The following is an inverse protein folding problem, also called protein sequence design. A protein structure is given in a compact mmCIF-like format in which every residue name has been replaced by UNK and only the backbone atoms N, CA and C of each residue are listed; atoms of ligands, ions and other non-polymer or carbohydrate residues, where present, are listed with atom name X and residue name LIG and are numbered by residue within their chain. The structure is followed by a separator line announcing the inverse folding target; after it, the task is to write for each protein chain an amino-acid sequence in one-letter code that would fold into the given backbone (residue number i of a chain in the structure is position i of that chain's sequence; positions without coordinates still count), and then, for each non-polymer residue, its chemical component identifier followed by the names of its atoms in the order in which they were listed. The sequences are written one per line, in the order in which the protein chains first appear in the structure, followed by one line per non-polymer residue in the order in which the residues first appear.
data_IF_166438277832
#
_entry.id   IF_166438277832
#
_cell.length_a   1.000
_cell.length_b   1.000
_cell.length_c   1.000
_cell.angle_alpha   90.00
_cell.angle_beta   90.00
_cell.angle_gamma   90.00
#
_symmetry.space_group_name_H-M   'P 1'
#
loop_
_entity.id
_entity.type
_entity.pdbx_description
1 polymer ?
#
# COMPACT_ATOMS: atom_id res chain seq x y z
N UNK A 1 -7.62 -11.09 13.35
CA UNK A 1 -6.16 -10.56 12.90
C UNK A 1 -6.47 -8.99 12.60
N UNK A 2 -6.51 -7.86 13.17
CA UNK A 2 -6.66 -6.64 12.76
C UNK A 2 -5.61 -6.00 12.24
N UNK A 3 -6.07 -5.45 10.94
CA UNK A 3 -5.59 -4.23 10.46
C UNK A 3 -4.81 -3.12 10.66
N UNK A 4 -5.25 -3.13 12.09
CA UNK A 4 -4.77 -2.06 12.54
C UNK A 4 -4.58 -2.07 13.94
N UNK A 5 -3.74 -1.10 14.85
CA UNK A 5 -3.24 -1.02 16.07
C UNK A 5 -4.60 -0.70 16.94
N UNK A 6 -4.42 -1.64 18.32
CA UNK A 6 -5.59 -1.61 18.93
C UNK A 6 -6.32 -0.44 19.49
N UNK A 7 -5.22 0.42 20.12
CA UNK A 7 -5.24 2.11 20.23
C UNK A 7 -5.65 2.67 19.55
N UNK A 8 -5.69 2.31 18.03
CA UNK A 8 -6.07 3.21 17.06
C UNK A 8 -7.62 2.82 16.34
N UNK A 9 -7.97 1.86 16.46
CA UNK A 9 -9.02 1.11 16.08
C UNK A 9 -10.04 2.24 16.53
N UNK A 10 -10.53 2.94 17.41
CA UNK A 10 -11.40 3.77 17.57
C UNK A 10 -11.49 5.14 16.92
N UNK A 11 -10.47 5.72 16.48
CA UNK A 11 -10.13 6.68 15.41
C UNK A 11 -10.77 6.00 13.57
N UNK A 12 -9.48 4.89 13.63
CA UNK A 12 -10.17 4.03 12.01
C UNK A 12 -11.95 4.21 12.21
N UNK A 13 -12.62 3.73 12.70
CA UNK A 13 -13.88 3.32 12.98
C UNK A 13 -14.60 4.63 12.97
N UNK A 14 -14.18 5.50 13.29
CA UNK A 14 -14.98 6.74 13.17
C UNK A 14 -14.88 7.71 11.79
N UNK A 15 -14.11 7.31 10.94
CA UNK A 15 -12.93 7.55 9.89
C UNK A 15 -13.94 6.90 8.82
N UNK A 16 -14.44 5.36 8.84
CA UNK A 16 -14.95 4.05 8.25
C UNK A 16 -16.76 4.73 7.55
N UNK A 17 -16.86 5.03 6.63
CA UNK A 17 -17.74 5.05 5.68
C UNK A 17 -18.04 4.25 4.96
N UNK A 18 -19.78 3.54 4.83
CA UNK A 18 -20.15 2.48 3.71
C UNK A 18 -19.06 2.42 2.40
N UNK A 19 -18.12 1.59 1.84
CA UNK A 19 -17.76 1.46 0.90
C UNK A 19 -18.78 1.27 -0.37
N UNK A 20 -18.02 1.97 -1.42
CA UNK A 20 -19.37 1.45 -3.12
C UNK A 20 -18.75 0.34 -3.54
N UNK A 21 -18.83 -0.96 -3.24
CA UNK A 21 -18.11 -2.39 -3.81
C UNK A 21 -18.60 -2.52 -5.08
N UNK A 22 -19.51 -1.65 -6.16
CA UNK A 22 -19.32 -1.78 -7.63
C UNK A 22 -18.18 -1.13 -7.89
N UNK A 23 -17.25 0.13 -7.19
CA UNK A 23 -15.99 0.12 -8.23
C UNK A 23 -15.09 -0.70 -8.09
N UNK A 24 -15.36 -2.03 -7.38
CA UNK A 24 -13.91 -2.94 -7.54
C UNK A 24 -14.51 -4.33 -8.74
N UNK A 25 -15.59 -3.78 -9.42
CA UNK A 25 -16.52 -4.86 -9.91
C UNK A 25 -16.27 -4.35 -11.80
N UNK A 26 -16.46 -2.85 -11.58
CA UNK A 26 -16.49 -1.86 -12.75
C UNK A 26 -15.12 -2.51 -13.77
N UNK A 27 -15.61 -2.48 -14.56
CA UNK A 27 -14.77 -2.95 -15.80
C UNK A 27 -12.99 -1.85 -15.93
N UNK A 28 -12.36 -1.57 -16.62
CA UNK A 28 -11.53 -0.39 -16.37
C UNK A 28 -10.22 -0.51 -17.65
N UNK A 29 -10.16 -0.13 -18.55
CA UNK A 29 -9.25 0.27 -19.16
C UNK A 29 -7.71 0.49 -19.12
N UNK A 30 -6.94 -0.22 -19.43
CA UNK A 30 -5.50 0.51 -18.75
C UNK A 30 -4.68 0.76 -20.08
N UNK A 31 -4.34 2.19 -19.87
CA UNK A 31 -4.25 2.62 -21.15
C UNK A 31 -2.42 2.73 -21.54
N UNK A 32 -1.64 1.77 -20.27
CA UNK A 32 -0.33 1.68 -20.37
C UNK A 32 0.42 2.94 -20.08
N UNK A 33 -0.26 4.14 -19.61
CA UNK A 33 0.00 5.46 -19.08
C UNK A 33 1.07 5.24 -18.14
N UNK A 34 1.12 3.86 -16.70
CA UNK A 34 1.62 3.99 -15.86
C UNK A 34 3.34 3.65 -16.70
N UNK A 35 3.60 3.52 -17.39
CA UNK A 35 4.90 2.83 -17.99
C UNK A 35 5.31 4.13 -18.21
N UNK A 36 5.00 5.57 -18.52
CA UNK A 36 5.26 6.86 -18.42
C UNK A 36 5.54 7.59 -17.35
N UNK A 37 5.17 7.45 -16.13
CA UNK A 37 6.01 7.38 -14.69
C UNK A 37 7.21 7.24 -14.66
N UNK A 38 7.84 8.52 -14.68
CA UNK A 38 9.40 7.90 -14.25
C UNK A 38 9.97 7.45 -12.81
N UNK A 39 9.00 7.86 -12.07
CA UNK A 39 9.36 7.03 -10.73
C UNK A 39 8.10 6.43 -10.66
N UNK A 40 8.51 5.36 -10.03
CA UNK A 40 7.53 4.22 -9.73
C UNK A 40 7.64 3.55 -8.61
N UNK A 41 7.27 3.27 -7.29
CA UNK A 41 7.27 2.64 -5.86
C UNK A 41 6.50 2.05 -5.09
N UNK A 42 6.81 1.21 -4.69
CA UNK A 42 5.91 -0.34 -4.02
C UNK A 42 6.80 -0.38 -3.01
N UNK A 43 6.06 -0.08 -2.04
CA UNK A 43 5.91 -0.49 -0.64
C UNK A 43 4.77 -1.61 0.38
N UNK A 44 5.70 -2.75 0.39
CA UNK A 44 5.26 -3.99 1.01
C UNK A 44 5.22 -3.74 2.76
N UNK A 45 3.68 -4.47 3.53
CA UNK A 45 3.40 -4.22 4.63
C UNK A 45 3.62 -6.00 5.02
N UNK A 46 4.32 -6.70 5.30
CA UNK A 46 4.12 -8.00 5.60
C UNK A 46 3.58 -8.45 6.50
N UNK A 47 3.34 -7.66 7.42
CA UNK A 47 2.31 -7.91 8.72
C UNK A 47 0.64 -7.77 8.40
N UNK A 48 0.15 -7.17 7.40
CA UNK A 48 -0.76 -7.72 6.34
C UNK A 48 -0.63 -8.97 5.51
N UNK A 49 -1.20 -9.91 5.95
CA UNK A 49 -1.18 -11.32 5.51
C UNK A 49 -1.67 -11.55 3.88
N UNK A 50 -1.42 -11.00 2.59
CA UNK A 50 -1.94 -11.07 1.77
C UNK A 50 -0.93 -11.20 0.36
N UNK A 51 -1.57 -12.47 0.00
CA UNK A 51 -0.71 -12.89 -0.85
C UNK A 51 -0.46 -12.15 -2.78
N UNK A 52 -1.48 -11.74 -2.58
CA UNK A 52 -1.63 -11.06 -3.89
C UNK A 52 -0.24 -9.74 -3.81
N UNK A 53 -0.40 -9.39 -2.69
CA UNK A 53 0.40 -8.14 -2.80
C UNK A 53 2.04 -8.78 -2.68
N UNK A 54 2.10 -9.66 -1.99
CA UNK A 54 3.37 -10.60 -2.06
C UNK A 54 4.04 -10.94 -3.77
N UNK A 55 2.92 -11.14 -4.47
CA UNK A 55 2.84 -11.14 -5.95
C UNK A 55 3.41 -10.01 -6.73
N UNK A 56 2.71 -8.38 -5.99
CA UNK A 56 3.11 -7.66 -6.29
C UNK A 56 4.13 -7.10 -6.16
N UNK A 57 4.79 -7.30 -4.89
CA UNK A 57 6.03 -6.93 -4.60
C UNK A 57 7.25 -7.87 -5.66
N UNK A 58 7.38 -8.84 -5.36
CA UNK A 58 8.02 -9.52 -6.65
C UNK A 58 7.62 -9.65 -8.26
N UNK A 59 6.27 -8.97 -8.59
CA UNK A 59 6.42 -8.43 -9.85
C UNK A 59 7.15 -7.04 -10.33
N UNK A 60 6.94 -6.12 -8.93
CA UNK A 60 7.23 -5.03 -8.99
C UNK A 60 9.75 -5.40 -8.80
N UNK A 61 9.74 -5.85 -7.63
CA UNK A 61 11.38 -6.28 -7.97
C UNK A 61 12.01 -6.87 -9.38
N UNK A 62 11.20 -7.61 -9.91
CA UNK A 62 11.31 -7.74 -10.98
C UNK A 62 11.53 -6.79 -12.52
N UNK A 63 10.95 -5.51 -11.96
CA UNK A 63 10.89 -4.82 -13.39
C UNK A 63 11.85 -3.53 -12.33
N UNK A 64 13.42 -3.24 -13.21
CA UNK A 64 13.56 -2.13 -12.92
C UNK A 64 13.72 -0.92 -13.05
N UNK A 65 12.15 -0.86 -13.38
CA UNK A 65 11.62 0.94 -13.18
C UNK A 65 10.47 1.00 -12.09
N UNK A 66 10.72 0.27 -11.02
CA UNK A 66 10.23 0.31 -9.85
C UNK A 66 11.16 0.29 -8.71
N UNK A 67 10.83 1.05 -7.51
CA UNK A 67 11.97 1.20 -6.43
C UNK A 67 10.99 0.11 -5.00
N UNK A 68 11.90 -0.46 -4.46
CA UNK A 68 10.60 -1.62 -3.34
C UNK A 68 11.41 -1.50 -2.07
N UNK A 69 10.66 -0.97 -1.24
CA UNK A 69 10.10 -0.74 -0.54
C UNK A 69 10.08 -2.37 0.91
N UNK A 70 10.24 -2.29 2.08
CA UNK A 70 9.50 -3.27 3.08
C UNK A 70 9.30 -2.53 4.17
N UNK A 71 8.14 -2.43 5.10
CA UNK A 71 8.11 -2.19 6.32
C UNK A 71 7.30 -3.44 6.91
N UNK A 72 8.22 -4.32 7.61
CA UNK A 72 7.78 -5.69 8.47
C UNK A 72 7.44 -5.46 9.29
N UNK A 73 7.46 -4.49 10.14
CA UNK A 73 6.82 -4.39 11.59
C UNK A 73 5.43 -3.75 11.72
N UNK A 74 5.30 -3.08 10.49
CA UNK A 74 4.33 -2.01 10.13
C UNK A 74 2.68 -2.87 9.97
N UNK A 75 1.63 -2.01 10.51
CA UNK A 75 0.31 -3.12 9.94
C UNK A 75 -0.08 -2.27 8.91
N UNK A 76 -1.38 -2.81 8.42
CA UNK A 76 -2.24 -1.98 6.75
C UNK A 76 -2.11 -0.50 6.96
N UNK A 77 -2.39 0.03 8.16
CA UNK A 77 -2.32 1.42 8.52
C UNK A 77 -0.96 1.82 9.15
N UNK A 78 -0.19 1.67 7.81
CA UNK A 78 1.00 2.03 7.86
C UNK A 78 1.34 3.83 8.40
N UNK A 79 0.59 4.72 7.91
CA UNK A 79 0.30 6.20 8.43
C UNK A 79 0.29 6.04 9.89
N UNK A 80 -0.43 5.45 10.41
CA UNK A 80 -0.83 5.38 11.71
C UNK A 80 0.68 4.62 12.74
N UNK A 81 0.62 3.67 12.18
CA UNK A 81 2.13 2.47 12.96
C UNK A 81 3.34 3.16 12.64
N UNK A 82 3.48 4.24 11.79
CA UNK A 82 5.03 4.82 11.49
C UNK A 82 4.84 5.49 10.52
N UNK A 83 4.42 6.33 10.85
CA UNK A 83 4.12 8.10 10.16
C UNK A 83 5.80 8.67 9.57
N UNK A 84 6.59 8.41 10.35
CA UNK A 84 8.07 9.32 10.04
C UNK A 84 8.72 8.33 8.83
N UNK A 85 8.66 6.98 9.59
CA UNK A 85 9.53 5.69 8.40
C UNK A 85 8.48 5.95 6.97
N UNK A 86 7.53 5.77 7.34
CA UNK A 86 6.60 5.98 5.87
C UNK A 86 6.42 7.55 5.28
N UNK A 87 6.83 8.62 5.89
CA UNK A 87 7.19 9.72 5.32
C UNK A 87 8.22 9.45 4.60
N UNK A 88 9.46 9.22 5.09
CA UNK A 88 11.30 9.09 4.64
C UNK A 88 11.23 8.41 3.60
N UNK A 89 10.04 7.54 3.72
CA UNK A 89 10.39 6.34 2.49
C UNK A 89 9.64 6.99 1.14
N UNK A 90 8.48 7.85 1.70
CA UNK A 90 8.00 8.57 0.43
C UNK A 90 8.30 9.93 -0.08
N UNK A 91 9.36 10.49 0.65
CA UNK A 91 10.81 11.40 0.63
C UNK A 91 11.71 10.90 -0.39
N UNK A 92 12.02 9.98 0.05
CA UNK A 92 13.08 9.46 -0.90
C UNK A 92 12.98 8.90 -1.82
N UNK A 93 11.28 8.68 -2.14
CA UNK A 93 10.61 8.17 -3.48
C UNK A 93 10.42 9.09 -4.48
N UNK A 94 10.38 10.49 -3.91
CA UNK A 94 9.82 11.74 -4.77
C UNK A 94 10.85 11.81 -6.18
#
# INVERSE_FOLDING_TARGET
MTAVAERDQPFVKSKATAHPVGTYVQPIKLSGALEKVAKKTYIRLPKFPQPVFDKALADCKGNKSWSTFELPDAGHMAMLDAPDRLSDLILQAA
#
